data_IF_714273320199
#
_entry.id   IF_714273320199
#
_cell.length_a   1.000
_cell.length_b   1.000
_cell.length_c   1.000
_cell.angle_alpha   90.00
_cell.angle_beta   90.00
_cell.angle_gamma   90.00
#
_symmetry.space_group_name_H-M   'P 1'
#
loop_
_entity.id
_entity.type
_entity.pdbx_description
1 polymer ?
#
# COMPACT_ATOMS: atom_id res chain seq x y z
N UNK A 1 7.94 -10.77 12.61
CA UNK A 1 9.07 -9.21 12.00
C UNK A 1 7.84 -8.98 10.75
N UNK A 2 6.92 -7.98 11.18
CA UNK A 2 6.30 -7.24 10.10
C UNK A 2 6.42 -6.94 9.20
N UNK A 3 6.22 -7.29 7.26
CA UNK A 3 6.90 -6.69 6.58
C UNK A 3 6.64 -4.95 6.34
N UNK A 4 7.22 -3.86 6.34
CA UNK A 4 7.45 -2.67 6.60
C UNK A 4 7.84 -2.15 4.99
N UNK A 5 6.89 -2.91 4.15
CA UNK A 5 6.73 -2.71 2.83
C UNK A 5 5.77 -1.67 2.36
N UNK A 6 6.42 -0.85 1.15
CA UNK A 6 6.02 0.57 0.48
C UNK A 6 6.22 1.57 0.50
N UNK A 7 7.71 1.93 0.70
CA UNK A 7 7.23 3.34 0.48
C UNK A 7 9.43 3.85 -0.80
N UNK A 8 8.86 3.10 -1.84
CA UNK A 8 9.34 3.36 -2.82
C UNK A 8 9.39 4.51 -3.65
N UNK A 9 8.29 5.58 -3.01
CA UNK A 9 7.98 7.15 -3.61
C UNK A 9 8.92 7.85 -3.15
N UNK A 10 9.21 8.08 -1.80
CA UNK A 10 10.44 9.20 -1.08
C UNK A 10 11.61 8.55 -2.05
N UNK A 11 12.30 7.19 -1.88
CA UNK A 11 13.26 6.79 -2.61
C UNK A 11 13.29 6.98 -4.21
N UNK A 12 12.16 6.91 -4.92
CA UNK A 12 12.08 7.16 -6.30
C UNK A 12 12.38 9.18 -6.43
N UNK A 13 11.75 9.36 -5.64
CA UNK A 13 12.11 10.69 -5.72
C UNK A 13 13.37 11.57 -5.86
N UNK A 14 13.84 10.98 -4.30
CA UNK A 14 15.27 11.01 -4.46
C UNK A 14 16.36 10.54 -5.36
N UNK A 15 16.04 9.48 -5.78
CA UNK A 15 16.76 9.23 -6.75
C UNK A 15 16.86 9.31 -8.54
N UNK A 16 15.17 10.37 -8.53
CA UNK A 16 14.97 10.84 -9.92
C UNK A 16 14.25 9.82 -10.39
N UNK A 17 13.73 9.01 -10.65
CA UNK A 17 13.46 8.00 -11.58
C UNK A 17 12.12 7.50 -11.44
N UNK A 18 11.02 7.35 -12.35
CA UNK A 18 9.98 6.53 -12.57
C UNK A 18 9.73 5.86 -11.27
N UNK A 19 8.21 5.43 -11.06
CA UNK A 19 7.97 3.97 -10.39
C UNK A 19 8.34 3.19 -11.06
N UNK A 20 8.08 3.02 -12.15
CA UNK A 20 8.40 1.40 -13.23
C UNK A 20 9.46 1.23 -12.86
N UNK A 21 10.43 2.35 -13.38
CA UNK A 21 12.13 1.77 -12.82
C UNK A 21 12.35 1.61 -11.89
N UNK A 22 11.35 2.50 -10.76
CA UNK A 22 12.26 2.15 -9.40
C UNK A 22 11.90 0.52 -8.82
N UNK A 23 10.44 0.07 -9.72
CA UNK A 23 9.84 -0.91 -9.08
C UNK A 23 10.71 -2.13 -9.61
N UNK A 24 11.38 -1.86 -10.96
CA UNK A 24 12.12 -3.18 -11.74
C UNK A 24 13.14 -3.19 -11.38
N UNK A 25 13.70 -2.08 -11.25
CA UNK A 25 15.56 -2.01 -10.88
C UNK A 25 15.82 -2.72 -8.94
N UNK A 26 15.08 -1.80 -7.93
CA UNK A 26 15.30 -2.03 -7.05
C UNK A 26 14.38 -3.20 -5.65
N UNK A 27 13.37 -3.12 -6.41
CA UNK A 27 12.05 -4.03 -5.91
C UNK A 27 12.04 -5.26 -6.17
N UNK A 28 11.58 -6.19 -5.59
CA UNK A 28 11.02 -7.18 -6.42
C UNK A 28 9.53 -7.76 -5.71
N UNK A 29 8.30 -8.58 -6.09
CA UNK A 29 7.17 -9.28 -5.46
C UNK A 29 7.76 -9.94 -4.98
N UNK A 30 7.04 -10.40 -3.33
CA UNK A 30 6.60 -11.89 -3.25
C UNK A 30 5.33 -11.93 -2.70
N UNK A 31 4.24 -13.51 -2.38
CA UNK A 31 3.73 -13.37 -1.12
C UNK A 31 4.28 -13.64 -0.03
N UNK A 32 3.45 -13.20 1.48
CA UNK A 32 3.98 -12.73 2.30
C UNK A 32 3.07 -12.98 3.34
N UNK A 33 2.63 -12.47 4.52
CA UNK A 33 1.20 -12.10 5.32
C UNK A 33 0.39 -12.53 4.59
N UNK A 34 -0.01 -11.92 3.54
CA UNK A 34 -0.66 -11.61 2.22
C UNK A 34 -1.12 -12.86 1.82
N UNK A 35 -1.57 -13.91 1.70
CA UNK A 35 -2.00 -15.18 0.57
C UNK A 35 -1.99 -14.63 -0.62
N UNK A 36 -3.29 -13.77 -0.66
CA UNK A 36 -3.95 -13.21 -2.25
C UNK A 36 -3.14 -12.07 -2.92
N UNK A 37 -2.45 -11.29 -2.15
CA UNK A 37 -1.68 -9.71 -2.73
C UNK A 37 -0.20 -10.08 -2.63
N UNK A 38 0.44 -9.69 -3.56
CA UNK A 38 1.91 -9.70 -3.30
C UNK A 38 2.67 -8.23 -2.45
N UNK A 39 3.44 -8.91 -1.87
CA UNK A 39 3.99 -8.19 -1.23
C UNK A 39 5.43 -7.26 -2.05
N UNK A 40 5.82 -6.24 -2.38
CA UNK A 40 6.63 -5.65 -2.65
C UNK A 40 7.87 -4.96 -1.79
N UNK A 41 9.11 -5.43 -1.94
CA UNK A 41 10.12 -5.26 -1.12
C UNK A 41 11.55 -4.54 -1.60
N UNK A 42 12.21 -4.25 -1.14
CA UNK A 42 13.62 -3.49 -1.59
C UNK A 42 14.47 -5.01 -1.82
N UNK A 43 15.12 -5.05 -2.52
CA UNK A 43 16.18 -5.66 -3.46
C UNK A 43 17.03 -5.64 -2.40
N UNK A 44 18.12 -6.24 -1.75
CA UNK A 44 19.03 -6.47 -1.43
C UNK A 44 20.40 -6.39 -2.35
N UNK A 45 21.47 -6.35 -2.38
CA UNK A 45 22.52 -6.38 -2.91
C UNK A 45 23.08 -7.64 -3.19
N UNK A 46 23.86 -8.31 -4.43
CA UNK A 46 24.36 -9.24 -4.46
C UNK A 46 25.62 -9.85 -4.03
N UNK A 47 25.23 -9.50 -2.52
CA UNK A 47 26.50 -9.92 -1.62
C UNK A 47 26.08 -11.41 -0.63
N UNK A 48 27.07 -11.78 -0.32
CA UNK A 48 26.75 -12.79 0.94
C UNK A 48 26.25 -12.13 2.35
N UNK A 49 26.29 -11.24 2.44
CA UNK A 49 25.38 -10.38 3.63
C UNK A 49 24.23 -9.33 3.69
N UNK A 50 23.78 -9.28 2.04
CA UNK A 50 22.60 -9.26 1.53
C UNK A 50 22.53 -7.51 2.06
N UNK A 51 23.65 -7.00 2.01
CA UNK A 51 23.28 -5.19 2.43
C UNK A 51 22.32 -4.46 1.50
N UNK A 52 21.32 -3.45 2.32
CA UNK A 52 20.94 -2.08 1.33
C UNK A 52 21.59 -1.63 0.03
N UNK A 53 21.17 -2.22 -1.28
CA UNK A 53 21.70 -1.08 -1.97
C UNK A 53 22.14 0.38 -1.69
N UNK A 54 21.73 1.23 -1.03
CA UNK A 54 21.82 2.20 -0.69
C UNK A 54 22.82 2.39 0.35
N UNK A 55 23.13 1.56 0.92
CA UNK A 55 24.31 1.77 1.84
C UNK A 55 25.56 1.83 1.48
N UNK A 56 26.39 2.51 1.95
CA UNK A 56 27.59 3.08 1.26
C UNK A 56 28.95 3.15 2.44
N UNK A 57 29.88 3.08 2.45
CA UNK A 57 30.86 3.01 3.07
C UNK A 57 30.47 4.17 4.34
N UNK A 58 30.34 5.08 3.61
CA UNK A 58 30.09 6.18 4.51
C UNK A 58 28.84 6.52 5.46
N UNK A 59 27.51 5.62 5.06
CA UNK A 59 26.06 5.78 5.04
C UNK A 59 25.26 5.64 4.04
N UNK A 60 24.20 5.82 4.52
CA UNK A 60 22.73 5.90 3.73
C UNK A 60 22.78 6.70 2.61
N UNK A 61 22.89 6.51 1.40
CA UNK A 61 22.94 7.32 0.23
C UNK A 61 21.80 8.03 0.35
N UNK A 62 20.25 7.46 0.49
CA UNK A 62 19.25 8.19 0.64
C UNK A 62 18.66 8.08 1.96
N UNK A 63 19.24 8.89 2.73
CA UNK A 63 19.22 8.71 4.34
C UNK A 63 18.09 9.73 4.90
N UNK A 64 17.38 10.92 4.24
CA UNK A 64 16.73 11.39 4.24
C UNK A 64 15.37 11.19 3.58
N UNK A 65 15.46 9.81 2.93
CA UNK A 65 14.04 9.57 2.00
C UNK A 65 14.44 8.22 2.11
N UNK A 66 15.21 7.57 3.51
CA UNK A 66 15.11 6.23 3.83
C UNK A 66 13.57 5.60 4.30
N UNK A 67 13.14 4.89 3.71
CA UNK A 67 12.03 4.12 4.36
C UNK A 67 11.86 3.99 5.80
N UNK A 68 10.29 4.12 6.18
CA UNK A 68 9.97 3.96 7.91
C UNK A 68 10.43 2.64 8.49
N UNK A 69 10.95 1.43 7.59
CA UNK A 69 11.30 0.19 8.13
C UNK A 69 12.75 0.44 8.94
N UNK A 70 13.72 1.71 8.30
CA UNK A 70 14.68 2.01 8.78
C UNK A 70 14.78 3.06 9.99
N UNK A 71 13.68 4.32 9.86
CA UNK A 71 13.22 5.55 10.23
C UNK A 71 13.02 4.86 11.88
N UNK A 72 11.84 3.57 11.79
CA UNK A 72 11.51 3.33 13.12
C UNK A 72 12.58 2.56 13.28
N UNK A 73 13.77 1.47 13.36
CA UNK A 73 14.15 0.82 13.92
C UNK A 73 15.22 1.82 14.62
N UNK A 74 15.12 1.39 15.92
CA UNK A 74 14.91 0.16 16.93
C UNK A 74 13.57 0.54 17.73
N UNK A 75 13.21 0.63 17.37
CA UNK A 75 11.21 1.05 18.06
C UNK A 75 10.63 0.42 16.89
N UNK A 76 9.94 -0.70 17.04
CA UNK A 76 8.96 -1.84 15.97
C UNK A 76 7.49 -0.94 16.60
N UNK A 77 6.75 -0.84 15.66
CA UNK A 77 5.03 -0.40 15.84
C UNK A 77 4.77 -1.54 15.30
N UNK A 78 3.76 -2.25 16.16
CA UNK A 78 2.39 -3.00 15.89
C UNK A 78 0.76 -2.14 16.19
N UNK A 79 0.15 -2.38 15.56
CA UNK A 79 -1.02 -1.52 14.91
C UNK A 79 -1.86 -2.60 15.38
N UNK A 80 -2.77 -2.52 16.63
CA UNK A 80 -3.79 -3.62 17.28
C UNK A 80 -5.18 -2.88 16.25
N UNK A 81 -6.17 -3.56 16.04
CA UNK A 81 -7.22 -3.36 14.92
C UNK A 81 -8.26 -3.56 16.09
N UNK A 82 -8.78 -2.67 16.65
CA UNK A 82 -9.48 -2.84 17.64
C UNK A 82 -11.15 -2.77 17.00
N UNK A 83 -11.94 -3.83 16.84
CA UNK A 83 -13.18 -3.95 15.94
C UNK A 83 -13.94 -2.80 16.17
N UNK A 84 -14.28 -2.66 17.71
CA UNK A 84 -15.70 -2.25 18.61
C UNK A 84 -15.27 -0.74 18.56
N UNK A 85 -14.75 0.14 18.70
CA UNK A 85 -14.09 1.16 19.40
C UNK A 85 -13.95 2.59 17.83
N UNK A 86 -13.83 2.37 16.82
CA UNK A 86 -12.67 2.88 15.47
C UNK A 86 -11.47 3.47 16.05
N UNK A 87 -10.80 3.43 17.54
CA UNK A 87 -9.89 3.38 17.90
C UNK A 87 -9.20 2.25 17.09
N UNK A 88 -7.77 2.37 16.55
CA UNK A 88 -6.23 2.20 16.45
C UNK A 88 -5.23 2.45 17.60
N UNK A 89 -5.00 1.32 17.99
CA UNK A 89 -4.26 1.31 19.36
C UNK A 89 -2.81 0.96 18.89
N UNK A 90 -1.64 1.69 19.01
CA UNK A 90 -0.65 1.61 18.86
C UNK A 90 0.66 0.79 19.86
N UNK A 91 1.14 0.10 19.18
CA UNK A 91 1.85 -0.52 20.49
C UNK A 91 3.22 -0.37 19.73
N UNK A 92 4.13 -0.26 20.50
CA UNK A 92 5.45 0.39 20.18
C UNK A 92 6.33 -0.76 20.94
N UNK A 93 7.36 -0.97 20.56
CA UNK A 93 8.66 -2.14 21.32
C UNK A 93 9.72 -2.08 20.93
N UNK A 94 10.84 -2.22 21.50
CA UNK A 94 12.28 -1.93 21.28
C UNK A 94 13.02 -3.10 21.00
N UNK A 95 13.06 -3.47 19.78
CA UNK A 95 13.92 -4.22 19.43
C UNK A 95 15.44 -4.27 19.60
N UNK A 96 16.17 -4.73 20.54
CA UNK A 96 17.50 -5.38 20.88
C UNK A 96 18.24 -5.93 19.83
N UNK A 97 18.68 -5.68 19.19
CA UNK A 97 19.96 -6.28 18.61
C UNK A 97 21.18 -5.72 18.92
N UNK A 98 22.45 -7.11 19.29
CA UNK A 98 23.55 -6.91 19.39
C UNK A 98 24.68 -5.88 19.07
N UNK A 99 24.32 -6.17 17.79
CA UNK A 99 25.26 -5.26 17.05
C UNK A 99 24.93 -3.41 17.05
N UNK A 100 23.64 -3.34 17.44
CA UNK A 100 23.25 -1.60 17.68
C UNK A 100 23.71 -1.22 18.95
N UNK A 101 25.35 -0.36 18.29
CA UNK A 101 26.15 0.24 19.52
C UNK A 101 24.83 1.63 20.19
N UNK A 102 23.90 2.46 19.32
CA UNK A 102 22.93 2.99 19.55
C UNK A 102 22.05 3.12 20.85
N UNK A 103 22.00 1.64 21.36
CA UNK A 103 21.61 1.08 23.17
C UNK A 103 22.47 1.48 23.75
N UNK A 104 23.85 2.10 23.42
CA UNK A 104 24.66 2.64 24.57
C UNK A 104 24.77 4.30 24.44
N UNK A 105 24.03 5.20 24.04
CA UNK A 105 24.46 6.60 23.60
C UNK A 105 23.24 6.86 25.04
N UNK A 106 24.54 7.83 25.69
CA UNK A 106 23.49 8.47 26.74
C UNK A 106 22.19 9.32 26.52
N UNK A 107 22.09 9.04 25.02
CA UNK A 107 20.93 9.88 24.79
C UNK A 107 19.77 9.24 25.09
N UNK A 108 19.04 9.75 25.70
CA UNK A 108 17.67 8.76 26.23
C UNK A 108 16.31 9.69 25.11
N UNK A 109 15.30 8.54 24.65
CA UNK A 109 14.25 9.33 23.82
C UNK A 109 12.74 8.05 24.44
N UNK A 110 12.24 9.06 24.77
CA UNK A 110 10.26 8.78 24.80
C UNK A 110 9.96 8.28 22.94
N UNK A 111 8.87 7.62 23.13
CA UNK A 111 8.23 7.45 21.68
C UNK A 111 8.03 8.61 21.08
N UNK A 112 7.34 9.15 21.55
CA UNK A 112 6.77 10.92 21.07
C UNK A 112 8.05 11.22 20.10
N UNK A 113 9.19 11.42 20.83
CA UNK A 113 10.36 12.14 20.34
C UNK A 113 10.81 11.55 19.79
N UNK A 114 10.91 10.22 19.18
CA UNK A 114 11.53 9.24 18.51
C UNK A 114 10.52 9.82 16.88
N UNK A 115 9.50 9.78 17.18
CA UNK A 115 8.68 9.65 15.99
C UNK A 115 8.51 10.88 15.66
N UNK A 116 8.24 12.23 16.48
CA UNK A 116 9.21 13.70 15.94
C UNK A 116 11.01 13.51 15.15
N UNK A 117 11.38 13.20 15.77
CA UNK A 117 12.91 13.32 15.53
C UNK A 117 13.13 12.70 14.21
N UNK A 118 12.36 11.28 14.18
CA UNK A 118 12.73 10.59 12.77
C UNK A 118 11.55 10.60 11.84
N UNK A 119 10.63 11.69 11.94
CA UNK A 119 9.48 11.87 10.88
C UNK A 119 8.56 11.17 10.73
N UNK A 120 8.12 9.90 11.74
CA UNK A 120 7.49 8.93 11.27
C UNK A 120 6.28 9.06 10.86
N UNK A 121 5.50 9.97 11.86
CA UNK A 121 4.26 10.25 11.57
C UNK A 121 3.52 10.23 10.09
N UNK A 122 4.00 10.80 9.40
CA UNK A 122 3.26 10.51 7.52
C UNK A 122 3.40 9.30 6.85
N UNK A 123 4.19 8.74 7.62
CA UNK A 123 4.37 7.14 7.32
C UNK A 123 3.87 6.25 7.76
N UNK A 124 3.57 6.18 9.07
CA UNK A 124 2.32 5.53 9.94
C UNK A 124 1.07 6.28 9.55
N UNK A 125 0.53 7.09 8.93
CA UNK A 125 -0.81 7.72 8.72
C UNK A 125 -0.81 7.22 6.86
N UNK A 126 0.16 6.61 5.83
CA UNK A 126 0.18 5.71 5.05
C UNK A 126 -0.02 4.73 5.19
N UNK A 127 0.63 3.90 6.02
CA UNK A 127 0.90 2.56 6.53
C UNK A 127 -0.61 2.09 6.85
N UNK A 128 -1.47 3.16 7.95
CA UNK A 128 -2.61 2.91 8.20
C UNK A 128 -3.97 3.15 7.41
N UNK A 129 -3.58 3.66 6.27
CA UNK A 129 -4.52 3.51 4.94
C UNK A 129 -4.13 2.15 4.36
N UNK A 130 -3.03 2.01 4.24
CA UNK A 130 -2.66 0.85 3.52
C UNK A 130 -3.30 -0.68 4.43
N UNK A 131 -3.20 -0.66 5.31
CA UNK A 131 -3.95 -1.54 6.64
C UNK A 131 -5.42 -1.73 6.42
N UNK A 132 -5.52 -0.36 5.92
CA UNK A 132 -7.55 -0.64 5.07
C UNK A 132 -7.87 -1.86 4.16
N UNK A 133 -6.90 -1.66 3.10
CA UNK A 133 -6.83 -2.11 1.68
C UNK A 133 -6.14 -3.04 1.93
N UNK A 134 -5.35 -3.80 2.73
CA UNK A 134 -4.47 -4.75 2.95
C UNK A 134 -5.65 -6.19 3.43
N UNK A 135 -6.50 -5.46 4.36
CA UNK A 135 -7.79 -6.20 5.03
C UNK A 135 -8.87 -6.41 3.52
N UNK A 136 -9.11 -5.54 3.19
CA UNK A 136 -9.84 -5.62 1.46
C UNK A 136 -9.13 -7.29 0.73
N UNK A 137 -7.98 -6.99 1.03
CA UNK A 137 -7.18 -7.86 -0.17
C UNK A 137 -7.45 -9.33 0.39
N UNK A 138 -7.07 -9.37 1.92
CA UNK A 138 -7.11 -10.94 2.90
C UNK A 138 -8.44 -11.46 2.39
N UNK A 139 -9.97 -10.85 2.49
CA UNK A 139 -10.96 -11.39 1.76
C UNK A 139 -10.83 -12.11 0.28
N UNK A 140 -9.92 -11.96 -0.05
CA UNK A 140 -10.02 -12.38 -1.78
C UNK A 140 -10.70 -11.81 -2.24
N UNK A 141 -11.03 -10.65 -2.79
CA UNK A 141 -11.94 -10.06 -3.69
C UNK A 141 -11.77 -10.01 -5.51
N UNK A 142 -10.41 -11.03 -5.61
CA UNK A 142 -10.41 -11.12 -6.66
C UNK A 142 -10.84 -11.60 -8.28
N UNK A 143 -12.02 -12.63 -7.46
CA UNK A 143 -12.74 -13.52 -8.09
C UNK A 143 -11.76 -14.54 -8.88
N UNK A 144 -12.14 -15.29 -10.19
CA UNK A 144 -11.86 -16.70 -10.99
C UNK A 144 -10.99 -15.41 -12.40
N UNK A 145 -10.11 -16.65 -13.07
CA UNK A 145 -9.53 -16.30 -13.84
C UNK A 145 -9.52 -15.00 -14.69
N UNK A 146 -9.23 -14.50 -15.90
CA UNK A 146 -8.59 -13.50 -16.50
C UNK A 146 -9.37 -11.81 -15.66
N UNK A 147 -10.31 -12.20 -15.22
CA UNK A 147 -10.77 -10.97 -14.45
C UNK A 147 -10.28 -10.87 -13.38
N UNK A 148 -9.98 -11.74 -12.47
CA UNK A 148 -8.98 -11.93 -11.44
C UNK A 148 -7.44 -11.26 -11.60
N UNK A 149 -6.58 -11.57 -12.51
CA UNK A 149 -5.42 -10.73 -13.01
C UNK A 149 -5.64 -9.76 -13.38
N UNK A 150 -6.78 -9.51 -14.23
CA UNK A 150 -7.09 -7.61 -14.51
C UNK A 150 -7.31 -7.37 -13.39
N UNK A 151 -8.22 -7.38 -12.08
CA UNK A 151 -7.93 -6.94 -10.87
C UNK A 151 -6.73 -6.40 -9.78
N UNK A 152 -5.83 -7.53 -9.81
CA UNK A 152 -4.99 -7.71 -9.33
C UNK A 152 -4.00 -6.71 -10.19
N UNK A 153 -3.41 -6.90 -11.21
CA UNK A 153 -2.96 -5.79 -12.16
C UNK A 153 -3.50 -4.20 -11.61
N UNK A 154 -4.89 -4.21 -11.92
CA UNK A 154 -5.19 -2.65 -11.49
C UNK A 154 -4.87 -1.87 -9.92
N UNK A 155 -5.06 -3.15 -9.40
CA UNK A 155 -4.83 -2.94 -7.89
C UNK A 155 -3.38 -2.79 -7.59
N UNK A 156 -2.62 -3.50 -8.07
CA UNK A 156 -1.20 -3.33 -7.66
C UNK A 156 -0.77 -1.93 -8.67
N UNK A 157 -1.10 -1.39 -9.63
CA UNK A 157 -0.98 -0.26 -10.59
C UNK A 157 -0.88 0.94 -9.59
N UNK A 158 -2.34 0.86 -8.71
CA UNK A 158 -2.91 2.25 -7.93
C UNK A 158 -1.61 2.01 -6.64
N UNK A 159 -1.27 0.75 -6.12
CA UNK A 159 -1.18 1.10 -4.96
C UNK A 159 0.78 1.29 -4.99
N UNK A 160 1.02 0.79 -5.76
CA UNK A 160 2.34 1.16 -6.20
C UNK A 160 3.65 1.70 -6.88
N UNK A 161 2.82 1.85 -8.52
CA UNK A 161 2.97 2.55 -9.50
C UNK A 161 2.71 3.64 -9.83
N UNK A 162 2.91 4.87 -8.81
CA UNK A 162 2.43 6.00 -8.43
C UNK A 162 1.98 6.64 -10.00
N UNK A 163 3.58 6.91 -10.52
CA UNK A 163 3.09 7.31 -12.33
C UNK A 163 2.31 6.92 -13.03
N UNK A 164 2.06 5.49 -13.31
CA UNK A 164 1.24 4.85 -13.53
C UNK A 164 0.04 4.97 -13.70
N UNK A 165 0.03 5.18 -12.40
CA UNK A 165 -2.15 5.01 -11.86
C UNK A 165 -2.43 6.49 -12.25
N UNK A 166 -0.84 7.39 -11.72
CA UNK A 166 -1.54 9.46 -12.14
C UNK A 166 -1.59 9.02 -13.73
N UNK A 167 -1.33 8.39 -14.12
CA UNK A 167 -1.52 8.22 -15.81
C UNK A 167 -2.67 7.81 -16.36
N UNK A 168 -3.14 7.15 -15.64
CA UNK A 168 -4.16 6.28 -16.01
C UNK A 168 -5.30 7.14 -15.50
N UNK A 169 -5.74 7.99 -14.39
CA UNK A 169 -6.32 8.70 -13.72
C UNK A 169 -6.36 9.90 -14.44
N UNK A 170 -5.38 10.82 -15.30
CA UNK A 170 -5.18 11.79 -15.62
C UNK A 170 -5.80 11.81 -17.54
N UNK A 171 -4.92 10.49 -17.49
CA UNK A 171 -5.18 10.52 -19.57
C UNK A 171 -6.29 9.51 -19.79
N UNK A 172 -7.43 8.89 -18.97
CA UNK A 172 -8.20 8.02 -19.50
C UNK A 172 -9.46 8.43 -19.43
N UNK A 173 -10.41 7.58 -19.79
CA UNK A 173 -11.96 8.25 -19.22
C UNK A 173 -11.95 7.99 -17.82
N UNK A 174 -11.40 8.39 -16.84
CA UNK A 174 -11.80 8.10 -15.48
C UNK A 174 -12.47 9.08 -14.81
N UNK A 175 -12.08 10.60 -15.57
CA UNK A 175 -12.88 12.00 -14.65
C UNK A 175 -14.07 12.09 -15.38
N UNK A 176 -14.69 11.00 -16.41
CA UNK A 176 -16.19 10.87 -17.13
C UNK A 176 -16.80 9.84 -16.15
N UNK A 177 -15.92 9.34 -15.30
CA UNK A 177 -16.73 8.32 -14.58
C UNK A 177 -17.08 8.39 -13.35
N UNK A 178 -16.19 9.39 -12.19
CA UNK A 178 -15.79 9.93 -11.52
C UNK A 178 -16.07 11.02 -11.12
N UNK A 179 -16.70 11.50 -10.08
CA UNK A 179 -16.59 12.58 -9.27
C UNK A 179 -15.53 12.98 -8.50
N UNK A 180 -14.67 14.27 -9.28
CA UNK A 180 -13.55 14.32 -8.86
C UNK A 180 -13.53 15.73 -8.85
N UNK A 181 -13.27 16.90 -7.71
CA UNK A 181 -12.92 18.65 -8.59
C UNK A 181 -11.94 18.42 -8.67
N UNK A 182 -11.62 19.45 -9.35
CA UNK A 182 -10.41 20.04 -10.14
C UNK A 182 -9.17 20.47 -9.44
N UNK A 183 -9.85 20.50 -8.42
CA UNK A 183 -8.94 21.24 -7.44
C UNK A 183 -8.22 19.41 -6.78
N UNK A 184 -8.62 19.26 -6.88
CA UNK A 184 -8.23 17.54 -6.07
C UNK A 184 -7.48 16.92 -7.35
N UNK A 185 -7.62 17.19 -8.27
CA UNK A 185 -7.04 17.23 -9.77
C UNK A 185 -5.74 17.05 -9.38
N UNK A 186 -5.88 18.94 -9.69
CA UNK A 186 -4.31 19.71 -9.58
C UNK A 186 -3.29 19.57 -8.32
N UNK A 187 -3.61 18.96 -7.28
CA UNK A 187 -3.27 18.59 -6.19
C UNK A 187 -2.52 17.02 -6.60
N UNK A 188 -3.36 16.45 -6.89
CA UNK A 188 -2.89 15.10 -7.17
C UNK A 188 -1.37 15.38 -8.30
N UNK A 189 -1.97 15.64 -9.62
CA UNK A 189 -1.08 15.96 -10.23
C UNK A 189 0.61 16.06 -9.98
N UNK A 190 0.66 16.98 -8.65
CA UNK A 190 1.74 17.43 -8.46
C UNK A 190 2.68 16.48 -7.28
N UNK A 191 1.43 15.93 -6.04
CA UNK A 191 1.52 15.41 -5.18
C UNK A 191 1.76 13.68 -5.00
N UNK A 192 2.52 13.00 -5.23
CA UNK A 192 2.33 11.59 -5.20
C UNK A 192 2.06 11.16 -3.82
N UNK A 193 1.80 11.63 -2.99
CA UNK A 193 1.55 11.51 -1.63
C UNK A 193 -0.36 11.58 -1.62
N UNK A 194 -0.70 12.28 -2.44
CA UNK A 194 -2.41 12.56 -2.74
C UNK A 194 -2.50 11.36 -3.51
N UNK A 195 -2.17 11.24 -4.70
CA UNK A 195 -1.93 10.59 -5.60
C UNK A 195 -2.30 8.60 -5.30
N UNK A 196 -1.63 8.83 -4.22
CA UNK A 196 -1.62 7.42 -3.54
C UNK A 196 -2.44 7.15 -2.91
N UNK A 197 -2.91 8.44 -1.49
CA UNK A 197 -4.09 7.83 -1.23
C UNK A 197 -5.51 8.03 -1.79
N UNK A 198 -5.45 8.81 -3.22
CA UNK A 198 -6.86 8.40 -3.92
C UNK A 198 -6.48 6.91 -4.50
N UNK A 199 -5.48 6.08 -4.59
CA UNK A 199 -5.34 5.41 -5.22
C UNK A 199 -5.79 3.91 -3.98
N UNK A 200 -5.63 4.49 -3.02
CA UNK A 200 -6.11 3.95 -1.97
C UNK A 200 -7.41 3.67 -1.94
N UNK A 201 -8.63 5.11 -1.92
CA UNK A 201 -9.98 5.35 -2.18
C UNK A 201 -10.61 4.70 -3.17
N UNK A 202 -10.04 4.63 -4.45
CA UNK A 202 -10.06 4.15 -5.67
C UNK A 202 -10.38 2.35 -5.99
N UNK A 203 -9.23 1.76 -5.28
CA UNK A 203 -8.96 0.59 -5.00
C UNK A 203 -10.13 -0.27 -4.07
N UNK A 204 -10.30 0.45 -2.57
CA UNK A 204 -11.20 0.36 -1.67
C UNK A 204 -13.20 0.47 -2.94
N UNK A 205 -13.17 1.20 -3.95
CA UNK A 205 -14.61 1.06 -4.38
C UNK A 205 -14.39 0.38 -5.23
N UNK A 206 -13.49 -0.04 -6.00
CA UNK A 206 -13.63 -0.80 -7.30
C UNK A 206 -13.42 -1.98 -6.91
N UNK A 207 -13.34 -2.65 -5.62
CA UNK A 207 -13.39 -3.85 -5.05
C UNK A 207 -14.46 -4.12 -4.67
N UNK A 208 -14.92 -3.64 -3.82
CA UNK A 208 -16.02 -3.08 -2.64
C UNK A 208 -17.24 -2.76 -2.92
N UNK A 209 -17.33 -2.12 -3.71
CA UNK A 209 -18.34 -1.03 -4.66
C UNK A 209 -18.85 0.21 -3.36
N UNK A 210 -17.61 0.48 -2.69
CA UNK A 210 -18.54 1.38 -1.34
C UNK A 210 -17.32 2.56 -1.18
N UNK A 211 -17.01 3.51 -0.16
CA UNK A 211 -15.80 3.91 -0.16
C UNK A 211 -16.29 5.68 -0.17
N UNK A 212 -14.94 6.60 -0.42
CA UNK A 212 -15.29 8.16 -0.45
C UNK A 212 -15.46 8.28 -1.65
N UNK A 213 -15.43 7.83 -3.04
CA UNK A 213 -15.24 8.06 -4.05
C UNK A 213 -17.04 8.12 -5.08
N UNK A 214 -17.35 9.07 -5.05
CA UNK A 214 -18.44 8.79 -6.00
C UNK A 214 -18.12 8.72 -7.62
N UNK A 215 -19.39 7.60 -7.90
CA UNK A 215 -19.25 7.21 -9.38
C UNK A 215 -20.02 8.21 -10.06
N UNK A 216 -20.17 8.68 -10.86
CA UNK A 216 -21.08 9.62 -11.84
C UNK A 216 -22.10 8.97 -12.10
N UNK A 217 -21.73 7.23 -12.33
CA UNK A 217 -22.89 6.34 -12.95
C UNK A 217 -23.68 5.59 -12.04
N UNK A 218 -23.20 5.82 -10.52
CA UNK A 218 -23.42 4.97 -9.57
C UNK A 218 -25.25 5.63 -9.20
N UNK A 219 -26.38 6.26 -10.14
CA UNK A 219 -27.82 6.38 -10.36
C UNK A 219 -28.05 5.40 -11.10
N UNK A 220 -27.32 4.68 -12.05
CA UNK A 220 -28.29 3.67 -12.51
C UNK A 220 -27.73 2.50 -12.79
N UNK A 221 -28.17 1.42 -12.51
CA UNK A 221 -28.24 -0.15 -12.52
C UNK A 221 -26.63 -0.66 -11.15
N UNK A 222 -27.31 -0.89 -10.44
CA UNK A 222 -26.60 -2.27 -9.63
C UNK A 222 -27.85 -3.45 -10.33
N UNK A 223 -27.05 -4.10 -11.60
CA UNK A 223 -27.63 -5.56 -11.84
C UNK A 223 -28.28 -6.27 -10.40
N UNK A 224 -29.29 -6.62 -9.59
CA UNK A 224 -30.32 -7.15 -9.08
C UNK A 224 -30.13 -8.37 -9.81
N UNK A 225 -29.35 -9.51 -9.42
CA UNK A 225 -29.57 -10.51 -9.23
C UNK A 225 -30.97 -11.12 -9.57
N UNK A 226 -32.01 -11.12 -10.19
CA UNK A 226 -32.65 -11.53 -9.67
C UNK A 226 -32.93 -12.63 -9.32
N UNK A 227 -33.41 -12.94 -8.16
CA UNK A 227 -33.49 -14.74 -7.67
C UNK A 227 -34.91 -14.93 -8.18
N UNK A 228 -35.64 -14.52 -9.42
CA UNK A 228 -37.14 -15.17 -9.60
C UNK A 228 -36.84 -15.89 -11.12
N UNK A 229 -35.47 -16.28 -11.70
CA UNK A 229 -35.59 -17.00 -12.90
C UNK A 229 -35.01 -18.23 -13.00
N UNK A 230 -34.36 -18.54 -12.07
CA UNK A 230 -34.02 -20.08 -12.13
C UNK A 230 -34.94 -21.33 -11.47
N UNK A 231 -35.18 -21.85 -12.71
CA UNK A 231 -35.88 -23.01 -12.96
C UNK A 231 -34.91 -24.30 -12.83
N UNK A 232 -35.09 -24.82 -12.16
CA UNK A 232 -34.14 -26.27 -11.88
C UNK A 232 -35.37 -27.53 -12.32
N UNK A 233 -34.65 -28.12 -13.28
CA UNK A 233 -35.52 -29.42 -13.71
C UNK A 233 -34.43 -30.58 -12.93
N UNK A 234 -35.32 -31.62 -12.45
CA UNK A 234 -34.58 -32.37 -11.87
C UNK A 234 -34.76 -33.74 -12.97
N UNK A 235 -33.51 -33.28 -12.97
CA UNK A 235 -32.90 -34.85 -13.55
C UNK A 235 -33.32 -36.27 -13.21
N UNK A 236 -34.40 -37.29 -13.57
CA UNK A 236 -34.69 -38.68 -13.73
C UNK A 236 -33.38 -39.36 -13.58
N UNK A 237 -32.92 -40.20 -12.72
CA UNK A 237 -32.46 -41.49 -13.22
C UNK A 237 -33.49 -42.26 -13.38
N UNK A 238 -33.46 -42.84 -14.93
CA UNK A 238 -34.27 -44.57 -14.83
C UNK A 238 -33.19 -45.44 -14.47
N UNK A 239 -33.21 -46.19 -14.04
CA UNK A 239 -32.29 -47.35 -13.50
C UNK A 239 -32.03 -48.42 -14.42
#
# INVERSE_FOLDING_TARGET
MYGKKREGFGMKKRLGIRSDEFLDKYTFSAVRDNPFFPSVMLRMAEHPQKPCPFLLPDGCSIYEDRPSSCRTYPLERAVARVPQQGRREDHYFLKHAPYCLGHQEEKEWTVEEWIANQEIKPYNEMNDLWVNIDTIFRTNPWGHGEAASKKLRMAFMACFNVDQFRRFVLKSSFRSRFDVSEERVEKMKMDDVEMMKFGFEWVEFFLTGRGALASRFAQGNQPEFRKSQLRAKTCQHTG
#
